data_IF_676680836677
#
_entry.id   IF_676680836677
#
_cell.length_a   1.000
_cell.length_b   1.000
_cell.length_c   1.000
_cell.angle_alpha   90.00
_cell.angle_beta   90.00
_cell.angle_gamma   90.00
#
_symmetry.space_group_name_H-M   'P 1'
#
loop_
_entity.id
_entity.type
_entity.pdbx_description
1 polymer ?
#
# COMPACT_ATOMS: atom_id res chain seq x y z
N UNK A 1 -0.88 -23.31 11.01
CA UNK A 1 -1.72 -22.65 9.81
C UNK A 1 -1.20 -20.95 9.83
N UNK A 2 -1.02 -20.21 10.34
CA UNK A 2 0.18 -18.68 10.78
C UNK A 2 1.24 -18.64 9.94
N UNK A 3 2.02 -19.54 10.34
CA UNK A 3 3.64 -19.64 10.44
C UNK A 3 3.49 -19.73 8.15
N UNK A 4 2.69 -20.86 7.78
CA UNK A 4 2.37 -21.22 6.67
C UNK A 4 1.72 -19.87 5.82
N UNK A 5 0.99 -19.56 6.30
CA UNK A 5 0.18 -18.17 5.85
C UNK A 5 1.05 -17.03 5.46
N UNK A 6 1.97 -16.33 6.50
CA UNK A 6 2.63 -15.62 6.29
C UNK A 6 4.23 -15.87 5.69
N UNK A 7 4.17 -16.92 5.28
CA UNK A 7 5.27 -17.44 4.01
C UNK A 7 4.95 -17.18 2.75
N UNK A 8 3.67 -16.72 2.50
CA UNK A 8 3.10 -16.52 1.10
C UNK A 8 2.52 -15.23 0.97
N UNK A 9 2.82 -14.37 1.93
CA UNK A 9 2.42 -12.84 1.70
C UNK A 9 3.81 -12.38 1.42
N UNK A 10 3.65 -12.07 0.24
CA UNK A 10 4.54 -11.43 -0.63
C UNK A 10 4.53 -9.56 -0.56
N UNK A 11 3.82 -9.07 -0.12
CA UNK A 11 4.18 -7.59 0.73
C UNK A 11 3.40 -7.70 2.19
N UNK A 12 4.85 -7.37 2.85
CA UNK A 12 4.55 -7.10 4.01
C UNK A 12 3.65 -5.95 4.70
N UNK A 13 2.97 -5.10 3.59
CA UNK A 13 1.41 -3.79 4.15
C UNK A 13 0.66 -4.82 4.41
N UNK A 14 0.10 -5.94 3.19
CA UNK A 14 -0.61 -7.40 3.92
C UNK A 14 -1.04 -7.68 5.04
N UNK A 15 0.12 -7.60 5.53
CA UNK A 15 -0.13 -8.52 7.32
C UNK A 15 -0.64 -6.87 8.04
N UNK A 16 -0.10 -5.62 7.96
CA UNK A 16 -0.51 -4.39 8.72
C UNK A 16 -2.14 -4.46 9.37
N UNK A 17 -2.90 -4.84 8.78
CA UNK A 17 -4.42 -4.08 8.83
C UNK A 17 -5.09 -6.09 10.46
N UNK A 18 -3.92 -7.08 10.05
CA UNK A 18 -4.20 -8.23 11.21
C UNK A 18 -3.90 -8.00 12.15
N UNK A 19 -2.31 -7.60 12.33
CA UNK A 19 -1.06 -7.55 13.82
C UNK A 19 -1.78 -7.26 14.91
N UNK A 20 -2.60 -6.36 14.18
CA UNK A 20 -3.22 -6.03 16.18
C UNK A 20 -4.22 -6.61 16.48
N UNK A 21 -4.43 -8.19 15.97
CA UNK A 21 -5.67 -9.26 16.41
C UNK A 21 -4.45 -10.31 16.60
N UNK A 22 -3.86 -10.65 15.63
CA UNK A 22 -2.84 -11.60 15.58
C UNK A 22 -1.34 -12.05 16.38
N UNK A 23 -1.03 -10.31 16.34
CA UNK A 23 -0.13 -10.54 17.26
C UNK A 23 -0.03 -11.15 18.78
N UNK A 24 -1.27 -10.37 19.34
CA UNK A 24 -1.47 -10.88 20.90
C UNK A 24 -1.72 -12.15 21.02
N UNK A 25 -2.50 -12.78 20.22
CA UNK A 25 -3.56 -13.96 19.83
C UNK A 25 -2.20 -15.07 20.35
N UNK A 26 -1.40 -14.96 19.64
CA UNK A 26 0.06 -15.96 18.79
C UNK A 26 1.22 -15.74 20.04
N UNK A 27 0.92 -14.28 20.61
CA UNK A 27 2.35 -14.25 21.98
C UNK A 27 1.59 -15.02 22.93
N UNK A 28 0.21 -14.75 23.21
CA UNK A 28 -0.23 -15.35 24.05
C UNK A 28 -0.62 -16.94 23.70
N UNK A 29 -0.02 -17.11 23.26
CA UNK A 29 -0.26 -19.00 23.07
C UNK A 29 1.42 -18.86 23.12
N UNK A 30 2.19 -18.53 23.02
CA UNK A 30 3.66 -19.05 23.34
C UNK A 30 4.25 -18.88 24.78
N UNK A 31 3.09 -18.23 25.55
CA UNK A 31 3.00 -17.86 26.79
C UNK A 31 2.10 -19.39 28.01
N UNK A 32 1.12 -19.55 27.16
CA UNK A 32 -0.08 -20.26 28.02
C UNK A 32 0.38 -22.13 27.61
N UNK A 33 0.98 -22.31 26.53
CA UNK A 33 0.86 -23.69 25.94
C UNK A 33 2.04 -24.22 26.82
N UNK A 34 1.67 -25.12 27.71
CA UNK A 34 2.38 -26.06 28.66
C UNK A 34 3.59 -27.11 27.96
N UNK A 35 2.95 -27.70 26.80
CA UNK A 35 3.35 -28.04 26.08
C UNK A 35 4.43 -27.85 25.37
N UNK A 36 6.39 -28.45 25.44
CA UNK A 36 7.36 -27.52 24.79
C UNK A 36 7.37 -27.88 23.44
N UNK A 37 7.02 -28.89 22.74
CA UNK A 37 6.57 -29.16 21.38
C UNK A 37 6.01 -27.86 20.69
N UNK A 38 4.64 -28.25 21.14
CA UNK A 38 3.42 -27.09 20.68
C UNK A 38 3.62 -25.60 20.87
N UNK A 39 4.80 -25.35 22.11
CA UNK A 39 4.95 -23.90 22.18
C UNK A 39 6.07 -23.83 21.12
N UNK A 40 7.00 -24.66 20.93
CA UNK A 40 7.86 -24.19 19.64
C UNK A 40 7.58 -23.83 18.15
N UNK A 41 6.30 -24.53 18.43
CA UNK A 41 5.85 -24.25 17.16
C UNK A 41 4.94 -23.03 16.90
N UNK A 42 4.38 -22.29 17.92
CA UNK A 42 3.71 -20.87 18.75
C UNK A 42 5.24 -20.10 18.53
N UNK A 43 5.99 -20.26 19.09
CA UNK A 43 7.57 -19.15 18.79
C UNK A 43 7.58 -18.95 17.46
N UNK A 44 7.56 -19.90 16.68
CA UNK A 44 8.32 -20.44 14.88
C UNK A 44 7.09 -19.38 14.57
N UNK A 45 5.68 -19.96 15.04
CA UNK A 45 4.32 -18.94 13.79
C UNK A 45 4.77 -17.25 14.65
N UNK A 46 5.25 -16.82 15.30
CA UNK A 46 5.54 -15.39 16.41
C UNK A 46 6.58 -14.73 15.37
N UNK A 47 7.70 -15.73 15.30
CA UNK A 47 8.66 -14.83 14.51
C UNK A 47 8.14 -14.74 12.90
N UNK A 48 7.45 -15.85 12.39
CA UNK A 48 7.29 -15.70 11.10
C UNK A 48 6.61 -14.35 10.86
N UNK A 49 5.50 -14.27 11.94
CA UNK A 49 4.44 -13.48 11.74
C UNK A 49 4.87 -11.84 11.95
N UNK A 50 5.92 -11.92 12.81
CA UNK A 50 7.03 -10.73 12.76
C UNK A 50 7.99 -10.38 11.68
N UNK A 51 8.36 -11.50 11.45
CA UNK A 51 9.11 -11.04 9.58
C UNK A 51 8.32 -10.97 8.85
N UNK A 52 7.10 -11.08 8.96
CA UNK A 52 5.85 -10.88 7.51
C UNK A 52 5.54 -9.32 7.82
N UNK A 53 5.60 -8.94 8.87
CA UNK A 53 5.34 -7.79 9.10
C UNK A 53 6.20 -6.61 8.78
N UNK A 54 7.61 -7.00 9.22
CA UNK A 54 8.97 -6.24 9.04
C UNK A 54 9.16 -5.77 7.63
N UNK A 55 9.14 -4.28 7.60
CA UNK A 55 9.26 -3.45 6.41
C UNK A 55 8.05 -3.36 5.60
N UNK A 56 6.90 -3.10 6.57
CA UNK A 56 5.50 -2.95 6.45
C UNK A 56 5.31 -1.74 6.36
N UNK A 57 6.59 -0.93 6.69
CA UNK A 57 6.29 0.63 6.57
C UNK A 57 5.89 1.31 5.38
N UNK A 58 4.82 1.16 4.98
CA UNK A 58 4.05 1.67 3.32
C UNK A 58 5.04 2.89 3.33
N UNK A 59 5.53 3.37 2.57
CA UNK A 59 5.55 4.92 2.87
C UNK A 59 4.33 5.59 2.27
N UNK A 60 3.71 6.20 2.90
CA UNK A 60 2.44 7.17 2.52
C UNK A 60 2.70 7.72 1.76
N UNK A 61 2.21 7.87 0.21
CA UNK A 61 2.65 8.77 -0.91
C UNK A 61 1.46 10.06 -0.78
N UNK A 62 1.64 11.48 0.15
CA UNK A 62 0.52 12.23 0.06
C UNK A 62 0.21 12.78 -1.47
N UNK A 63 -1.10 13.67 -1.12
CA UNK A 63 -1.73 14.28 -1.93
C UNK A 63 -0.57 15.21 -2.88
N UNK A 64 0.43 15.98 -1.93
CA UNK A 64 1.31 16.73 -2.65
C UNK A 64 2.11 15.93 -3.54
N UNK A 65 2.75 15.04 -2.80
CA UNK A 65 3.55 14.05 -3.87
C UNK A 65 2.78 13.44 -5.30
N UNK A 66 1.96 13.13 -5.10
CA UNK A 66 1.15 13.17 -6.30
C UNK A 66 0.55 13.88 -7.51
N UNK A 67 0.21 14.87 -6.71
CA UNK A 67 0.09 16.42 -7.60
C UNK A 67 1.18 16.62 -8.22
N UNK A 68 2.43 16.60 -7.58
CA UNK A 68 3.81 17.34 -8.03
C UNK A 68 4.18 16.05 -9.36
N UNK A 69 3.90 14.62 -9.44
CA UNK A 69 4.27 13.75 -10.42
C UNK A 69 3.13 14.15 -11.28
N UNK A 70 1.45 14.21 -11.15
CA UNK A 70 0.96 14.10 -12.34
C UNK A 70 0.70 15.41 -12.73
N UNK A 71 1.13 17.26 -12.01
CA UNK A 71 1.74 17.94 -13.09
C UNK A 71 3.23 17.78 -14.07
N UNK A 72 3.93 17.26 -13.43
CA UNK A 72 5.28 16.95 -14.25
C UNK A 72 4.74 16.22 -15.51
N UNK A 73 3.96 14.93 -15.01
CA UNK A 73 3.41 14.20 -16.59
C UNK A 73 2.77 14.65 -17.42
N UNK A 74 1.37 15.66 -17.15
CA UNK A 74 0.21 16.39 -18.01
C UNK A 74 1.18 17.63 -18.48
N UNK A 75 2.43 17.92 -17.61
CA UNK A 75 2.88 19.71 -18.57
C UNK A 75 1.69 20.87 -18.85
N UNK A 76 2.74 21.31 -19.84
CA UNK A 76 1.66 22.70 -20.15
C UNK A 76 -0.17 22.41 -20.95
N UNK A 77 -0.31 20.78 -20.55
CA UNK A 77 -1.49 20.32 -21.68
C UNK A 77 -2.77 20.68 -20.42
N UNK A 78 -2.48 20.79 -18.64
CA UNK A 78 -3.25 21.12 -18.02
C UNK A 78 -4.53 22.26 -18.13
N UNK A 79 -3.86 23.49 -18.46
CA UNK A 79 -3.69 24.44 -18.05
C UNK A 79 -3.85 25.55 -16.65
N UNK A 80 -4.29 26.60 -16.92
CA UNK A 80 -3.53 27.00 -16.00
C UNK A 80 -4.68 27.79 -15.37
N UNK A 81 -6.19 27.64 -15.17
CA UNK A 81 -7.63 28.26 -14.80
C UNK A 81 -7.30 27.06 -13.48
N UNK A 82 -9.23 27.78 -12.42
CA UNK A 82 -9.10 27.04 -11.18
C UNK A 82 -9.88 25.88 -11.11
N UNK A 83 -10.33 25.56 -12.95
CA UNK A 83 -10.96 24.53 -12.95
C UNK A 83 -9.86 23.46 -12.97
N UNK A 84 -8.76 23.90 -14.02
CA UNK A 84 -7.43 22.60 -14.11
C UNK A 84 -7.07 22.20 -12.28
N UNK A 85 -6.68 23.01 -11.56
CA UNK A 85 -6.16 23.35 -10.49
C UNK A 85 -7.08 22.44 -9.41
N UNK A 86 -8.63 22.27 -9.48
CA UNK A 86 -9.35 21.76 -9.08
C UNK A 86 -9.11 20.37 -9.37
N UNK A 87 -9.73 20.24 -10.71
CA UNK A 87 -9.40 18.68 -11.53
C UNK A 87 -8.05 17.66 -10.95
N UNK A 88 -6.76 18.79 -11.17
CA UNK A 88 -5.95 18.36 -10.54
C UNK A 88 -5.80 17.66 -9.27
N UNK A 89 -6.49 18.79 -8.09
CA UNK A 89 -6.32 18.20 -6.85
C UNK A 89 -7.05 16.60 -6.76
N UNK A 90 -8.33 17.07 -7.56
CA UNK A 90 -9.40 15.32 -7.71
C UNK A 90 -8.44 14.13 -7.99
N UNK A 91 -8.05 13.99 -9.35
CA UNK A 91 -7.25 12.90 -9.59
C UNK A 91 -5.40 12.65 -8.64
N UNK A 92 -5.26 13.82 -8.27
CA UNK A 92 -4.18 13.79 -7.48
C UNK A 92 -4.86 12.75 -5.95
N UNK A 93 -5.85 13.05 -5.39
CA UNK A 93 -6.18 12.59 -4.20
C UNK A 93 -6.85 11.09 -4.54
N UNK A 94 -7.40 10.98 -5.57
CA UNK A 94 -7.15 9.51 -6.57
C UNK A 94 -6.45 8.82 -6.10
N UNK A 95 -5.34 9.76 -7.15
CA UNK A 95 -4.24 8.62 -7.15
C UNK A 95 -3.38 8.31 -5.72
N UNK A 96 -3.31 9.14 -5.03
CA UNK A 96 -2.88 8.72 -3.47
C UNK A 96 -3.48 7.70 -3.03
N UNK A 97 -4.60 7.85 -2.70
CA UNK A 97 -5.54 6.78 -2.34
C UNK A 97 -5.41 5.62 -2.96
N UNK A 98 -5.75 5.29 -4.27
CA UNK A 98 -5.29 3.82 -4.71
C UNK A 98 -4.08 3.39 -4.89
N UNK A 99 -2.81 4.32 -4.48
CA UNK A 99 -1.25 3.78 -4.11
C UNK A 99 -1.61 3.13 -2.78
N UNK A 100 -1.78 4.35 -1.82
CA UNK A 100 -1.86 3.41 -0.38
C UNK A 100 -2.62 2.41 -0.12
N UNK A 101 -3.54 2.51 -0.99
CA UNK A 101 -4.49 0.85 -0.79
C UNK A 101 -3.21 0.14 -1.71
N UNK A 102 -3.01 0.13 -2.29
CA UNK A 102 -2.27 -0.70 -3.36
C UNK A 102 -2.93 -1.05 -4.40
N UNK A 103 -3.76 -0.34 -5.13
CA UNK A 103 -4.83 -0.73 -5.84
C UNK A 103 -4.31 0.01 -7.04
N UNK A 104 -3.57 -0.62 -8.52
CA UNK A 104 -2.60 -0.44 -8.86
C UNK A 104 -3.52 -0.87 -10.71
N UNK A 105 -4.73 -1.43 -10.41
CA UNK A 105 -5.20 -1.87 -11.75
C UNK A 105 -6.55 -0.67 -12.46
N UNK A 106 -6.58 -1.08 -13.65
CA UNK A 106 -7.30 0.10 -14.20
C UNK A 106 -7.52 1.37 -13.69
N UNK A 107 -6.24 2.15 -13.35
CA UNK A 107 -6.24 3.54 -13.30
C UNK A 107 -6.42 4.25 -14.47
N UNK A 108 -7.00 4.17 -15.41
CA UNK A 108 -7.23 4.60 -16.66
C UNK A 108 -8.81 4.74 -16.49
N UNK A 109 -9.43 3.95 -15.88
CA UNK A 109 -10.95 4.29 -15.77
C UNK A 109 -11.58 4.36 -14.39
N UNK A 110 -10.61 4.42 -13.55
CA UNK A 110 -10.55 5.47 -11.86
C UNK A 110 -10.34 5.96 -11.50
N UNK A 111 -8.91 6.57 -11.92
CA UNK A 111 -7.88 7.82 -11.43
C UNK A 111 -8.25 8.67 -12.47
N UNK A 112 -7.77 8.18 -13.98
CA UNK A 112 -7.08 9.16 -14.67
C UNK A 112 -8.32 9.14 -15.89
N UNK A 113 -9.19 9.13 -15.43
CA UNK A 113 -10.33 8.99 -16.99
C UNK A 113 -10.72 10.06 -17.48
N UNK A 114 -9.74 11.43 -17.59
CA UNK A 114 -10.12 12.50 -17.86
C UNK A 114 -9.15 12.92 -18.62
N UNK A 115 -8.85 13.90 -19.93
CA UNK A 115 -8.41 14.29 -20.27
C UNK A 115 -7.50 15.35 -19.54
N UNK A 116 -6.22 16.07 -19.55
CA UNK A 116 -4.84 15.18 -20.21
C UNK A 116 -4.69 14.50 -19.28
N UNK A 117 -4.83 13.72 -18.46
CA UNK A 117 -4.72 12.56 -17.17
C UNK A 117 -4.48 11.18 -17.85
N UNK A 118 -5.67 10.77 -18.98
CA UNK A 118 -5.85 9.61 -19.32
C UNK A 118 -5.11 9.18 -19.84
N UNK A 119 -3.91 10.16 -20.64
CA UNK A 119 -2.80 9.54 -21.95
C UNK A 119 -1.64 9.81 -21.25
N UNK A 120 -1.55 10.00 -19.50
CA UNK A 120 -0.06 9.77 -18.99
C UNK A 120 -0.63 9.00 -17.32
N UNK A 121 -1.81 8.79 -17.21
CA UNK A 121 -1.94 7.70 -15.89
C UNK A 121 -1.21 6.72 -15.77
N UNK A 122 -1.07 5.74 -16.67
CA UNK A 122 -0.25 4.82 -16.53
C UNK A 122 1.69 4.94 -16.10
N UNK A 123 1.91 5.91 -17.27
CA UNK A 123 3.32 6.67 -16.23
C UNK A 123 2.73 6.93 -14.93
N UNK A 124 2.16 7.67 -14.08
CA UNK A 124 2.60 7.76 -13.07
C UNK A 124 2.19 7.19 -12.08
N UNK A 125 1.17 6.25 -12.27
CA UNK A 125 0.82 4.31 -11.88
C UNK A 125 2.41 3.97 -11.71
N UNK A 126 3.08 3.99 -12.53
CA UNK A 126 4.25 2.88 -12.53
C UNK A 126 4.93 3.82 -11.31
N UNK A 127 5.14 5.15 -11.34
CA UNK A 127 6.24 6.36 -10.70
C UNK A 127 5.77 5.98 -9.18
N UNK A 128 4.34 6.22 -8.85
CA UNK A 128 3.50 5.93 -7.82
C UNK A 128 3.63 4.85 -7.30
N UNK A 129 3.80 3.49 -7.83
CA UNK A 129 4.35 2.23 -7.42
C UNK A 129 5.59 2.01 -6.76
N UNK A 130 6.34 2.99 -7.53
CA UNK A 130 7.54 3.08 -6.84
C UNK A 130 8.06 3.25 -5.69
N UNK A 131 7.26 4.67 -5.77
CA UNK A 131 7.07 5.16 -4.66
C UNK A 131 6.66 5.01 -3.38
N UNK A 132 5.48 4.11 -3.38
CA UNK A 132 5.15 3.40 -2.13
C UNK A 132 5.63 2.23 -1.81
N UNK A 133 6.88 1.83 -2.79
CA UNK A 133 7.33 0.28 -2.16
C UNK A 133 8.31 1.04 -1.16
N UNK A 134 9.06 0.33 0.38
CA UNK A 134 9.50 0.62 1.27
C UNK A 134 11.12 1.11 0.80
#
# INVERSE_FOLDING_TARGET
IVDNMCKVVEDPAAVVPVMSLLEPLVKSATEQISDPEARSVADRALKTLMKAAEGAESKMVSKEAASATLKAAVGDKLGSDDAAECLLGYVATLASMATNMRCFEDWQKTVGFVEPFSSVIEDVRAKMEIAAKP
#
